data_IF_454670097589
#
_entry.id   IF_454670097589
#
_cell.length_a   1.000
_cell.length_b   1.000
_cell.length_c   1.000
_cell.angle_alpha   90.00
_cell.angle_beta   90.00
_cell.angle_gamma   90.00
#
_symmetry.space_group_name_H-M   'P 1'
#
loop_
_entity.id
_entity.type
_entity.pdbx_description
1 polymer ?
#
# COMPACT_ATOMS: atom_id res chain seq x y z
N UNK A 1 -47.77 -21.76 0.97
CA UNK A 1 -47.19 -23.54 0.52
C UNK A 1 -46.38 -23.27 1.79
N UNK A 2 -46.64 -24.04 3.29
CA UNK A 2 -46.23 -23.43 4.31
C UNK A 2 -45.27 -24.69 4.45
N UNK A 3 -43.94 -24.88 4.75
CA UNK A 3 -42.97 -26.23 5.30
C UNK A 3 -42.60 -25.86 6.35
N UNK A 4 -43.09 -26.31 7.72
CA UNK A 4 -42.66 -26.14 9.24
C UNK A 4 -41.59 -27.68 9.09
N UNK A 5 -40.85 -27.45 10.13
CA UNK A 5 -39.84 -28.09 10.26
C UNK A 5 -39.90 -28.45 11.74
N UNK A 6 -40.34 -29.13 12.23
CA UNK A 6 -39.82 -29.90 13.96
C UNK A 6 -38.89 -30.81 13.71
N UNK A 7 -37.93 -31.72 15.24
CA UNK A 7 -38.06 -31.00 16.08
C UNK A 7 -36.62 -31.68 16.58
N UNK A 8 -36.45 -31.15 17.63
CA UNK A 8 -35.56 -31.80 19.11
C UNK A 8 -35.00 -33.32 19.36
N UNK A 9 -33.81 -33.24 19.48
CA UNK A 9 -33.39 -34.17 20.83
C UNK A 9 -32.43 -33.61 21.61
N UNK A 10 -32.23 -32.86 22.69
CA UNK A 10 -31.94 -33.59 23.80
C UNK A 10 -30.34 -34.46 24.52
N UNK A 11 -29.88 -33.98 25.49
CA UNK A 11 -29.07 -33.98 26.46
C UNK A 11 -28.35 -35.36 26.38
N UNK A 12 -27.22 -35.21 27.33
CA UNK A 12 -26.40 -34.67 28.52
C UNK A 12 -25.47 -35.92 28.82
N UNK A 13 -23.94 -35.37 29.70
CA UNK A 13 -23.38 -36.16 29.97
C UNK A 13 -22.48 -37.02 29.98
N UNK A 14 -20.79 -37.59 30.40
CA UNK A 14 -20.35 -36.82 31.34
C UNK A 14 -18.65 -37.51 31.46
N UNK A 15 -17.66 -37.02 32.27
CA UNK A 15 -16.92 -37.72 32.94
C UNK A 15 -15.00 -37.64 32.60
N UNK A 16 -14.47 -36.88 32.59
CA UNK A 16 -12.88 -36.68 33.05
C UNK A 16 -12.18 -37.15 32.22
N UNK A 17 -11.06 -36.57 32.05
CA UNK A 17 -9.57 -36.73 32.56
C UNK A 17 -8.78 -35.63 32.27
N UNK A 18 -8.05 -34.99 33.40
CA UNK A 18 -7.08 -33.94 33.29
C UNK A 18 -5.92 -34.15 32.85
N UNK A 19 -5.19 -33.73 31.97
CA UNK A 19 -3.91 -34.09 31.58
C UNK A 19 -3.81 -31.84 31.35
N UNK A 20 -2.54 -31.48 32.17
CA UNK A 20 -2.32 -30.04 32.22
C UNK A 20 -1.17 -30.72 31.21
N UNK A 21 -1.16 -30.32 29.62
CA UNK A 21 -0.29 -30.06 29.36
C UNK A 21 0.01 -28.36 29.18
N UNK A 22 1.31 -28.33 29.74
CA UNK A 22 2.03 -26.96 29.85
C UNK A 22 2.45 -26.81 28.54
N UNK A 23 1.61 -25.69 27.88
CA UNK A 23 1.36 -25.36 26.36
C UNK A 23 2.68 -24.15 26.55
N UNK A 24 3.82 -24.95 26.27
CA UNK A 24 5.22 -23.71 26.16
C UNK A 24 4.55 -22.53 24.73
N UNK A 25 3.71 -21.48 25.09
CA UNK A 25 3.32 -20.45 24.37
C UNK A 25 4.56 -20.03 23.33
N UNK A 26 4.78 -20.65 21.88
CA UNK A 26 6.00 -20.01 21.61
C UNK A 26 5.25 -18.85 20.87
N UNK A 27 6.18 -17.84 21.04
CA UNK A 27 5.04 -16.15 20.55
C UNK A 27 5.25 -16.63 19.69
N UNK A 28 4.00 -16.45 18.64
CA UNK A 28 3.90 -16.65 17.24
C UNK A 28 4.24 -15.28 16.99
N UNK A 29 5.29 -15.01 16.26
CA UNK A 29 6.24 -13.69 15.63
C UNK A 29 5.41 -13.56 14.16
N UNK A 30 4.05 -12.62 14.32
CA UNK A 30 2.96 -12.43 13.07
C UNK A 30 4.09 -11.64 12.51
N UNK A 31 4.60 -12.29 11.62
CA UNK A 31 5.88 -10.96 10.77
C UNK A 31 4.45 -10.57 9.64
N UNK A 32 4.38 -9.05 9.94
CA UNK A 32 3.20 -8.36 9.32
C UNK A 32 3.52 -8.79 7.20
N UNK A 33 2.46 -9.19 6.82
CA UNK A 33 2.25 -9.67 5.43
C UNK A 33 3.56 -8.15 4.81
N UNK A 34 4.33 -8.63 3.84
CA UNK A 34 5.53 -7.65 3.11
C UNK A 34 4.22 -6.74 2.69
N UNK A 35 4.51 -5.54 2.55
CA UNK A 35 4.13 -4.75 1.55
C UNK A 35 4.05 -4.93 0.16
N UNK A 36 3.03 -5.25 -0.74
CA UNK A 36 2.92 -5.54 -2.19
C UNK A 36 3.96 -4.62 -2.63
N UNK A 37 4.65 -5.61 -3.53
CA UNK A 37 5.84 -4.74 -4.45
C UNK A 37 5.79 -3.99 -4.85
N UNK A 38 6.06 -2.64 -5.10
CA UNK A 38 5.71 -1.05 -5.60
C UNK A 38 7.09 -0.52 -6.99
N UNK A 39 6.56 -0.46 -8.27
CA UNK A 39 7.56 0.74 -8.39
C UNK A 39 6.76 1.76 -9.00
N UNK A 40 7.53 2.93 -9.58
CA UNK A 40 6.31 4.63 -10.16
C UNK A 40 5.76 4.05 -11.08
N UNK A 41 5.64 3.18 -11.47
CA UNK A 41 4.59 2.92 -11.89
C UNK A 41 3.01 2.24 -11.41
N UNK A 42 3.03 1.77 -9.96
CA UNK A 42 2.43 1.63 -8.85
C UNK A 42 2.20 -0.09 -8.57
N UNK A 43 1.37 -1.06 -8.34
CA UNK A 43 1.96 -2.35 -7.81
C UNK A 43 2.74 -2.93 -9.17
N UNK A 44 3.26 -3.60 -8.81
CA UNK A 44 4.10 -4.91 -9.57
C UNK A 44 2.88 -5.75 -9.68
N UNK A 45 3.04 -6.21 -11.07
CA UNK A 45 1.71 -7.64 -11.84
C UNK A 45 0.45 -7.65 -10.70
N UNK A 46 0.30 -6.47 -10.77
CA UNK A 46 -1.52 -5.82 -10.56
C UNK A 46 -2.02 -4.86 -11.43
N UNK A 47 -3.35 -4.47 -11.82
CA UNK A 47 -3.88 -3.76 -12.66
C UNK A 47 -4.07 -2.41 -12.30
N UNK A 48 -3.68 -1.97 -10.69
CA UNK A 48 -3.31 -0.83 -10.42
C UNK A 48 -2.05 -0.49 -10.14
N UNK A 49 -1.41 -0.16 -11.98
CA UNK A 49 -0.31 0.44 -12.42
C UNK A 49 -0.22 0.96 -13.81
N UNK A 50 0.22 2.24 -13.66
CA UNK A 50 -0.34 3.27 -15.05
C UNK A 50 0.47 2.65 -16.22
N UNK A 51 0.69 3.45 -16.76
CA UNK A 51 1.62 2.51 -18.17
C UNK A 51 2.85 3.13 -18.43
N UNK A 52 2.96 4.13 -17.44
CA UNK A 52 4.39 4.70 -17.51
C UNK A 52 4.20 5.75 -15.88
N UNK A 53 5.59 5.91 -15.42
CA UNK A 53 6.01 6.18 -14.42
C UNK A 53 5.02 7.90 -13.89
N UNK A 54 5.17 9.11 -15.55
CA UNK A 54 4.89 9.86 -15.49
C UNK A 54 3.78 10.16 -15.43
N UNK A 55 3.03 9.27 -16.07
CA UNK A 55 1.32 9.02 -16.01
C UNK A 55 0.91 8.58 -14.42
N UNK A 56 1.67 8.05 -13.63
CA UNK A 56 1.15 7.80 -12.30
C UNK A 56 0.98 9.24 -11.36
N UNK A 57 -0.72 9.38 -10.99
CA UNK A 57 -0.70 10.14 -10.31
C UNK A 57 -0.93 9.97 -8.78
N UNK A 58 -1.07 9.04 -8.44
CA UNK A 58 -1.31 8.08 -7.32
C UNK A 58 -1.65 6.58 -7.53
N UNK A 59 -1.53 5.98 -6.60
CA UNK A 59 -2.35 4.38 -6.01
C UNK A 59 -2.27 4.23 -5.12
N UNK A 60 -3.20 3.11 -4.24
CA UNK A 60 -2.86 2.46 -2.85
C UNK A 60 -3.71 1.26 -2.57
N UNK A 61 -3.48 0.62 -1.78
CA UNK A 61 -4.58 -0.60 -1.38
C UNK A 61 -5.49 -0.93 -0.31
N UNK A 62 -5.70 -1.31 -0.10
CA UNK A 62 -7.05 -1.53 0.88
C UNK A 62 -6.56 -3.05 1.01
N UNK A 63 -7.67 -3.66 2.20
CA UNK A 63 -7.72 -4.71 2.60
C UNK A 63 -8.14 -5.80 1.68
N UNK A 64 -8.95 -4.86 0.53
CA UNK A 64 -9.56 -5.73 -0.48
C UNK A 64 -9.70 -5.42 -1.55
N UNK A 65 -8.91 -4.23 -2.41
CA UNK A 65 -8.37 -3.81 -3.52
C UNK A 65 -7.32 -3.12 -3.61
N UNK A 66 -6.64 -2.88 -4.78
CA UNK A 66 -5.67 -1.75 -5.21
C UNK A 66 -6.26 -1.11 -6.40
N UNK A 67 -6.00 0.17 -6.47
CA UNK A 67 -6.34 1.30 -7.43
C UNK A 67 -4.71 2.30 -7.75
N UNK A 68 -5.40 2.21 -8.86
CA UNK A 68 -4.20 3.43 -9.32
C UNK A 68 -5.40 4.11 -10.13
N UNK A 69 -4.70 5.46 -9.73
CA UNK A 69 -5.06 6.79 -10.88
C UNK A 69 -3.68 7.04 -11.95
N UNK A 70 -4.23 6.93 -12.93
CA UNK A 70 -3.63 7.75 -13.82
C UNK A 70 -3.41 8.78 -15.09
N UNK A 71 -2.77 9.70 -15.55
CA UNK A 71 -3.15 10.59 -16.20
C UNK A 71 -3.16 10.19 -17.34
N UNK A 72 -3.87 10.21 -18.49
CA UNK A 72 -4.14 10.43 -19.38
C UNK A 72 -4.46 11.52 -20.81
N UNK A 73 -4.25 11.19 -22.27
CA UNK A 73 -4.45 12.36 -22.80
C UNK A 73 -5.48 13.52 -22.08
N UNK A 74 -5.15 14.85 -22.56
CA UNK A 74 -6.00 15.69 -22.54
C UNK A 74 -6.45 16.07 -21.31
N UNK A 75 -5.26 15.77 -20.02
CA UNK A 75 -5.62 16.04 -18.32
C UNK A 75 -6.21 15.53 -17.87
N UNK A 76 -7.14 13.84 -18.56
CA UNK A 76 -8.04 13.54 -18.18
C UNK A 76 -7.25 12.57 -17.08
N UNK A 77 -7.97 11.77 -15.90
CA UNK A 77 -8.10 10.36 -15.71
C UNK A 77 -8.55 9.39 -16.04
N UNK A 78 -7.74 8.05 -15.55
CA UNK A 78 -8.46 6.76 -15.42
C UNK A 78 -7.48 5.90 -14.22
N UNK A 79 -9.33 5.36 -13.27
CA UNK A 79 -9.19 4.83 -12.71
C UNK A 79 -8.80 3.33 -13.29
N UNK A 80 -7.93 2.57 -12.39
CA UNK A 80 -7.49 1.29 -12.79
C UNK A 80 -7.07 0.72 -11.53
N UNK A 81 -8.19 -0.12 -11.24
CA UNK A 81 -8.91 -0.89 -9.91
C UNK A 81 -8.25 -2.40 -9.90
N UNK A 82 -8.01 -3.59 -9.02
CA UNK A 82 -8.11 -4.89 -9.28
C UNK A 82 -8.94 -5.28 -7.83
N UNK A 83 -9.89 -6.21 -7.75
CA UNK A 83 -10.42 -6.56 -6.31
C UNK A 83 -9.36 -8.00 -5.69
N UNK A 84 -8.85 -8.06 -4.78
CA UNK A 84 -8.07 -9.03 -4.40
C UNK A 84 -8.57 -10.45 -4.08
N UNK A 85 -9.76 -10.71 -3.83
CA UNK A 85 -10.53 -11.72 -3.90
C UNK A 85 -10.66 -12.64 -5.13
N UNK A 86 -10.74 -11.92 -5.94
CA UNK A 86 -11.17 -12.75 -7.31
C UNK A 86 -10.52 -12.23 -8.25
N UNK A 87 -9.45 -11.35 -8.40
CA UNK A 87 -8.69 -10.78 -9.48
C UNK A 87 -9.90 -9.49 -10.15
N UNK A 88 -10.58 -9.36 -9.87
CA UNK A 88 -11.83 -9.01 -11.04
C UNK A 88 -11.09 -7.45 -11.23
N UNK A 89 -10.76 -6.74 -12.31
CA UNK A 89 -10.30 -5.99 -13.02
C UNK A 89 -11.70 -4.32 -13.55
N UNK A 90 -11.08 -3.41 -13.03
CA UNK A 90 -11.74 -2.38 -13.85
C UNK A 90 -11.20 -1.57 -13.96
N UNK A 91 -11.14 -0.94 -15.35
CA UNK A 91 -10.63 0.41 -15.86
C UNK A 91 -11.36 1.25 -16.48
N UNK A 92 -11.17 2.28 -16.17
CA UNK A 92 -13.09 3.34 -16.73
C UNK A 92 -11.90 4.96 -16.24
N UNK A 93 -13.02 5.86 -17.09
CA UNK A 93 -12.62 7.07 -16.70
C UNK A 93 -12.65 7.76 -14.75
N UNK A 94 -12.07 8.62 -14.48
CA UNK A 94 -11.93 9.33 -13.63
C UNK A 94 -12.02 10.55 -13.68
N UNK A 95 -12.63 11.62 -12.26
CA UNK A 95 -12.41 12.43 -12.51
C UNK A 95 -11.79 13.67 -11.31
N UNK A 96 -11.35 14.28 -11.34
CA UNK A 96 -10.68 14.92 -10.18
C UNK A 96 -12.03 15.60 -9.24
N UNK A 97 -12.12 15.94 -8.25
CA UNK A 97 -12.76 17.16 -7.32
C UNK A 97 -11.28 17.59 -6.81
N UNK A 98 -12.20 19.16 -6.61
CA UNK A 98 -11.18 20.51 -6.06
C UNK A 98 -10.67 19.90 -4.59
N UNK A 99 -10.88 19.07 -4.04
CA UNK A 99 -10.45 18.32 -2.57
C UNK A 99 -9.42 17.13 -3.02
N UNK A 100 -8.54 17.43 -4.21
CA UNK A 100 -7.89 16.32 -4.72
C UNK A 100 -8.41 14.50 -4.46
N UNK A 101 -9.55 14.44 -3.82
CA UNK A 101 -10.30 13.21 -4.27
C UNK A 101 -10.69 13.15 -5.87
N UNK A 102 -10.74 11.32 -6.29
CA UNK A 102 -10.88 11.07 -7.63
C UNK A 102 -12.44 10.18 -7.42
N UNK A 103 -13.19 11.01 -8.17
CA UNK A 103 -14.71 9.75 -8.53
C UNK A 103 -14.62 9.32 -9.99
N UNK A 104 -15.25 8.14 -9.90
CA UNK A 104 -15.19 7.21 -10.87
C UNK A 104 -16.71 6.99 -10.85
N UNK A 105 -17.57 7.31 -12.07
CA UNK A 105 -18.83 6.41 -11.89
C UNK A 105 -18.85 5.29 -12.93
N UNK A 106 -19.24 4.11 -13.05
CA UNK A 106 -19.66 2.97 -13.37
C UNK A 106 -20.73 2.26 -13.63
N UNK A 107 -21.54 2.84 -14.48
CA UNK A 107 -22.91 2.70 -14.38
C UNK A 107 -24.00 2.72 -13.00
N UNK A 108 -24.10 3.70 -12.91
CA UNK A 108 -24.44 4.00 -11.31
C UNK A 108 -23.90 3.20 -9.57
N UNK A 109 -22.59 2.98 -10.20
CA UNK A 109 -21.77 2.76 -8.89
C UNK A 109 -20.48 3.65 -9.15
N UNK A 110 -20.43 4.58 -7.71
CA UNK A 110 -19.31 5.61 -7.79
C UNK A 110 -18.63 5.13 -7.08
N UNK A 111 -17.33 5.48 -7.35
CA UNK A 111 -15.72 4.97 -6.51
C UNK A 111 -15.84 6.53 -6.28
N UNK A 112 -15.66 6.98 -5.01
CA UNK A 112 -14.63 7.95 -4.40
C UNK A 112 -13.47 7.83 -3.70
N UNK A 113 -12.31 7.76 -4.47
CA UNK A 113 -10.86 7.64 -3.74
C UNK A 113 -10.28 8.84 -3.19
N UNK A 114 -9.63 8.87 -1.46
CA UNK A 114 -9.47 9.50 -1.37
C UNK A 114 -8.11 9.07 -0.32
N UNK A 115 -6.91 9.79 0.03
CA UNK A 115 -5.78 9.09 0.84
C UNK A 115 -6.15 8.23 2.02
N UNK A 116 -6.94 8.56 2.21
CA UNK A 116 -7.71 7.72 3.65
C UNK A 116 -8.58 6.78 3.51
N UNK A 117 -9.56 6.38 2.12
CA UNK A 117 -10.52 5.27 1.98
C UNK A 117 -10.82 5.16 0.45
N UNK A 118 -11.05 4.37 -0.07
CA UNK A 118 -12.25 3.95 -1.37
C UNK A 118 -13.26 3.34 -0.60
N UNK A 119 -14.43 4.88 -0.84
CA UNK A 119 -15.59 4.50 -0.43
C UNK A 119 -16.35 4.63 -1.77
N UNK A 120 -17.25 3.05 -2.29
CA UNK A 120 -18.37 2.49 -2.58
C UNK A 120 -19.38 2.74 -2.67
N UNK A 121 -20.13 3.42 -3.86
CA UNK A 121 -21.77 3.45 -3.46
C UNK A 121 -22.71 3.23 -4.35
N UNK A 122 -23.51 3.12 -4.33
CA UNK A 122 -24.47 2.86 -5.41
C UNK A 122 -26.24 4.12 -5.06
N UNK A 123 -25.95 4.47 -6.29
CA UNK A 123 -26.75 5.88 -6.15
C UNK A 123 -26.31 6.66 -4.96
N UNK A 124 -27.13 7.35 -3.80
CA UNK A 124 -26.73 7.70 -1.77
C UNK A 124 -26.44 6.84 -1.51
N UNK A 125 -26.08 5.52 -1.66
CA UNK A 125 -25.92 4.19 -0.31
C UNK A 125 -24.51 4.59 -0.41
N UNK A 126 -23.23 4.25 0.18
CA UNK A 126 -22.18 3.82 0.09
C UNK A 126 -22.91 2.20 0.71
N UNK A 127 -21.90 1.42 -0.33
CA UNK A 127 -22.43 -0.21 -0.21
C UNK A 127 -21.16 -0.55 0.19
N UNK A 128 -20.01 0.14 0.12
CA UNK A 128 -18.54 -0.84 0.86
C UNK A 128 -17.63 1.01 1.26
N UNK A 129 -16.71 0.84 2.40
CA UNK A 129 -16.23 2.01 2.47
C UNK A 129 -14.52 0.95 2.95
N UNK A 130 -13.58 1.27 1.90
CA UNK A 130 -12.86 0.10 2.56
C UNK A 130 -11.21 1.35 3.03
N UNK A 131 -10.52 1.21 3.89
CA UNK A 131 -9.66 2.19 4.58
C UNK A 131 -8.47 1.79 3.63
N UNK A 132 -7.98 2.99 3.49
CA UNK A 132 -6.43 2.95 2.64
C UNK A 132 -5.17 2.58 3.25
N UNK A 133 -4.58 0.78 3.40
CA UNK A 133 -3.69 0.88 4.26
C UNK A 133 -2.14 1.30 3.84
N UNK A 134 -2.41 1.28 2.27
CA UNK A 134 -0.94 2.36 1.58
C UNK A 134 -1.60 3.21 0.57
N UNK A 135 -0.79 4.07 0.47
CA UNK A 135 -1.61 5.33 -0.72
C UNK A 135 0.24 6.43 -1.11
N UNK A 136 0.37 6.09 -2.37
CA UNK A 136 1.43 7.03 -3.12
C UNK A 136 0.53 7.73 -3.79
N UNK A 137 1.20 9.07 -3.78
CA UNK A 137 1.26 10.06 -4.64
C UNK A 137 1.99 10.69 -5.36
N UNK A 138 2.30 11.09 -6.68
CA UNK A 138 3.15 11.68 -7.37
C UNK A 138 3.68 13.14 -6.42
N UNK A 139 5.18 13.54 -6.21
CA UNK A 139 5.27 13.92 -5.66
C UNK A 139 5.60 14.22 -4.04
N UNK A 140 4.54 13.22 -3.60
CA UNK A 140 4.49 13.04 -2.36
C UNK A 140 6.01 12.27 -2.43
N UNK A 141 7.13 12.88 -1.89
CA UNK A 141 8.41 11.64 -2.07
C UNK A 141 8.00 11.15 -0.39
N UNK A 142 7.60 9.77 -0.64
CA UNK A 142 7.35 9.05 0.87
C UNK A 142 8.95 9.43 1.57
N UNK A 143 9.12 10.62 2.37
CA UNK A 143 10.38 10.66 3.63
C UNK A 143 10.34 9.02 4.49
N UNK A 144 10.47 7.96 3.57
CA UNK A 144 11.99 7.33 4.22
C UNK A 144 12.93 7.69 5.38
N UNK A 145 13.51 7.27 6.02
CA UNK A 145 14.25 7.26 6.81
C UNK A 145 15.19 6.94 5.75
N UNK A 146 16.01 7.78 4.74
CA UNK A 146 16.96 8.09 4.20
C UNK A 146 17.99 8.29 5.41
N UNK A 147 18.54 6.61 5.64
CA UNK A 147 19.98 6.66 6.34
C UNK A 147 20.83 7.53 5.33
N UNK A 148 21.06 9.09 5.57
CA UNK A 148 21.93 9.60 4.66
C UNK A 148 23.13 9.56 4.70
N UNK A 149 23.36 8.67 3.59
CA UNK A 149 24.91 8.24 3.21
C UNK A 149 25.40 9.54 2.25
N UNK A 150 26.06 10.27 3.71
CA UNK A 150 26.55 11.61 2.91
C UNK A 150 27.47 11.28 1.53
N UNK A 151 27.39 12.01 0.93
CA UNK A 151 28.52 11.68 -0.24
C UNK A 151 29.90 11.89 -0.22
N UNK A 152 31.11 11.39 0.26
CA UNK A 152 31.79 11.80 0.85
C UNK A 152 32.79 12.34 -0.83
N UNK A 153 32.66 13.27 -1.17
CA UNK A 153 33.31 14.00 -2.01
C UNK A 153 34.83 14.01 -1.52
N UNK A 154 35.18 12.82 -2.53
CA UNK A 154 36.92 12.44 -2.07
C UNK A 154 37.95 13.78 -2.97
N UNK A 155 38.06 15.01 -2.86
CA UNK A 155 38.62 15.46 -3.08
C UNK A 155 40.50 14.84 -2.84
N UNK A 156 40.80 15.03 -3.90
CA UNK A 156 42.35 14.15 -3.78
C UNK A 156 43.30 15.67 -2.79
N UNK A 157 43.90 14.96 -2.31
CA UNK A 157 44.72 15.53 -1.24
C UNK A 157 46.00 15.73 -1.78
N UNK A 158 46.61 17.12 -2.26
CA UNK A 158 47.41 17.30 -2.73
C UNK A 158 49.22 16.58 -2.32
N UNK A 159 50.32 16.41 -2.81
CA UNK A 159 51.63 15.91 -1.91
C UNK A 159 52.01 17.04 -1.38
N UNK A 160 52.20 16.26 0.12
CA UNK A 160 53.16 16.95 1.10
C UNK A 160 54.46 17.89 0.24
N UNK A 161 54.75 19.01 0.70
CA UNK A 161 55.79 19.83 0.64
C UNK A 161 56.84 19.36 0.62
N UNK A 162 58.10 18.94 0.53
CA UNK A 162 59.38 18.93 1.96
C UNK A 162 59.78 20.28 2.21
N UNK A 163 59.57 20.71 3.30
CA UNK A 163 60.24 21.29 4.14
C UNK A 163 60.54 20.99 5.62
N UNK A 164 60.49 20.00 5.58
CA UNK A 164 60.82 19.51 6.92
C UNK A 164 62.10 18.94 6.85
N UNK A 165 63.32 19.48 6.82
CA UNK A 165 64.62 19.26 6.99
C UNK A 165 65.01 19.63 8.41
N UNK A 166 65.24 18.67 9.73
CA UNK A 166 65.45 18.97 11.00
C UNK A 166 66.76 19.96 11.25
N UNK A 167 66.98 20.85 12.73
CA UNK A 167 68.49 21.25 13.05
C UNK A 167 69.01 19.92 13.07
N UNK A 168 70.27 20.24 13.37
CA UNK A 168 71.41 19.37 14.21
C UNK A 168 72.69 20.74 14.25
N UNK A 169 72.74 21.45 15.37
CA UNK A 169 73.46 22.26 15.95
C UNK A 169 75.14 21.24 15.52
N UNK A 170 75.98 22.36 15.22
CA UNK A 170 77.43 22.27 15.53
C UNK A 170 78.66 23.70 15.17
N UNK A 171 79.13 24.46 15.57
CA UNK A 171 80.15 24.33 16.73
C UNK A 171 80.55 26.03 17.23
#
# INVERSE_FOLDING_TARGET
MSGAWLSRCRTAAAVTAGVMLLAVGVPSVSAAPAAPATDSRGYVDSTARCDSADATVLFGSTDASRVAICSVSDGKYEYRGVRLRDGAKLIVPATRNDDGAFLVDNYGIEYLITSKSLVVSAAEKVIREETMVDFHRAGSSQTAPQTAATPTRTTPLPPPLAAEVGGSASR
#
